data_IF_536117587625
#
_entry.id   IF_536117587625
#
_cell.length_a   1.000
_cell.length_b   1.000
_cell.length_c   1.000
_cell.angle_alpha   90.00
_cell.angle_beta   90.00
_cell.angle_gamma   90.00
#
_symmetry.space_group_name_H-M   'P 1'
#
loop_
_entity.id
_entity.type
_entity.pdbx_description
1 polymer ?
#
# COMPACT_ATOMS: atom_id res chain seq x y z
N UNK A 1 -21.80 0.58 11.72
CA UNK A 1 -20.71 1.19 10.60
C UNK A 1 -20.87 2.37 10.42
N UNK A 2 -20.61 3.58 10.14
CA UNK A 2 -21.29 5.23 9.77
C UNK A 2 -20.96 5.10 8.38
N UNK A 3 -22.09 5.37 7.47
CA UNK A 3 -21.49 5.51 6.24
C UNK A 3 -20.40 6.42 5.54
N UNK A 4 -19.86 6.18 4.38
CA UNK A 4 -18.72 7.14 3.77
C UNK A 4 -18.70 7.83 3.71
N UNK A 5 -19.92 8.80 3.69
CA UNK A 5 -20.14 10.38 3.31
C UNK A 5 -20.08 10.97 5.09
N UNK A 6 -20.31 10.66 6.27
CA UNK A 6 -20.34 10.88 7.49
C UNK A 6 -19.04 10.45 7.93
N UNK A 7 -18.01 9.82 7.33
CA UNK A 7 -16.62 9.74 7.77
C UNK A 7 -15.78 10.55 6.77
N UNK A 8 -16.01 11.11 6.07
CA UNK A 8 -15.75 12.54 5.31
C UNK A 8 -16.48 13.52 6.10
N UNK A 9 -17.44 14.28 6.36
CA UNK A 9 -18.05 14.97 7.27
C UNK A 9 -16.56 15.72 8.17
N UNK A 10 -16.65 14.20 9.26
CA UNK A 10 -15.89 14.36 10.34
C UNK A 10 -14.13 14.92 10.07
N UNK A 11 -13.48 14.73 9.30
CA UNK A 11 -12.40 15.22 8.56
C UNK A 11 -13.02 17.00 8.52
N UNK A 12 -13.91 17.25 7.72
CA UNK A 12 -14.31 18.53 7.00
C UNK A 12 -14.33 19.58 8.46
N UNK A 13 -15.12 19.27 9.55
CA UNK A 13 -15.13 20.01 10.73
C UNK A 13 -13.81 20.71 11.43
N UNK A 14 -12.69 19.25 11.96
CA UNK A 14 -12.01 19.76 12.53
C UNK A 14 -10.75 20.76 11.58
N UNK A 15 -10.52 20.35 10.02
CA UNK A 15 -9.77 21.13 9.14
C UNK A 15 -10.48 22.67 8.86
N UNK A 16 -11.74 22.56 8.96
CA UNK A 16 -12.17 24.29 9.04
C UNK A 16 -12.35 24.87 9.84
N UNK A 17 -12.46 24.15 11.35
CA UNK A 17 -12.03 24.82 12.18
C UNK A 17 -10.86 25.14 12.49
N UNK A 18 -9.94 24.52 11.77
CA UNK A 18 -8.34 25.07 11.79
C UNK A 18 -7.93 25.87 11.24
N UNK A 19 -8.97 26.58 10.39
CA UNK A 19 -8.76 27.94 9.21
C UNK A 19 -7.99 27.29 8.08
N UNK A 20 -8.20 28.20 6.85
CA UNK A 20 -7.74 28.04 5.31
C UNK A 20 -6.86 27.07 5.00
N UNK A 21 -5.29 27.47 5.80
CA UNK A 21 -4.20 26.14 5.73
C UNK A 21 -4.18 25.21 5.98
N UNK A 22 -5.44 24.51 6.99
CA UNK A 22 -5.62 23.71 7.08
C UNK A 22 -6.31 23.19 6.04
N UNK A 23 -7.14 23.55 5.14
CA UNK A 23 -7.63 22.69 4.07
C UNK A 23 -6.55 22.86 3.05
N UNK A 24 -5.68 24.18 2.98
CA UNK A 24 -4.81 23.83 1.81
C UNK A 24 -4.01 22.90 2.21
N UNK A 25 -3.17 22.64 3.52
CA UNK A 25 -2.14 21.35 3.61
C UNK A 25 -2.89 20.11 3.41
N UNK A 26 -3.87 19.47 3.47
CA UNK A 26 -5.11 18.72 3.35
C UNK A 26 -4.86 18.64 2.13
N UNK A 27 -5.19 19.20 0.97
CA UNK A 27 -4.88 19.26 -0.56
C UNK A 27 -3.96 18.81 -1.09
N UNK A 28 -2.57 19.80 -0.52
CA UNK A 28 -1.04 19.16 -0.91
C UNK A 28 -0.40 17.89 -0.18
N UNK A 29 -0.80 17.57 0.75
CA UNK A 29 -0.90 16.55 1.15
C UNK A 29 -1.41 15.26 -0.13
N UNK A 30 -2.50 15.37 0.25
CA UNK A 30 -3.50 13.93 -0.77
C UNK A 30 -3.07 14.22 -2.20
N UNK A 31 -2.95 15.26 -2.44
CA UNK A 31 -2.74 15.74 -4.20
C UNK A 31 -1.33 16.06 -4.69
N UNK A 32 -0.47 16.74 -3.64
CA UNK A 32 0.57 16.89 -4.32
C UNK A 32 1.58 16.20 -3.69
N UNK A 33 1.68 15.67 -2.47
CA UNK A 33 2.72 14.50 -2.22
C UNK A 33 2.27 13.35 -2.48
N UNK A 34 1.29 12.51 -1.92
CA UNK A 34 1.07 11.69 -1.92
C UNK A 34 0.27 10.86 -3.21
N UNK A 35 1.55 11.02 -4.56
CA UNK A 35 1.09 10.49 -5.94
C UNK A 35 0.76 9.22 -6.03
N UNK A 36 1.02 8.15 -5.54
CA UNK A 36 0.15 6.56 -5.13
C UNK A 36 -1.05 6.36 -4.44
N UNK A 37 -1.88 6.45 -5.97
CA UNK A 37 -3.61 6.22 -5.59
C UNK A 37 -3.42 5.24 -4.81
N UNK A 38 -3.09 4.37 -4.36
CA UNK A 38 -3.36 3.07 -3.45
C UNK A 38 -3.05 3.43 -1.83
N UNK A 39 -1.57 4.45 -2.19
CA UNK A 39 -1.11 5.18 -0.73
C UNK A 39 -2.21 6.01 -0.64
N UNK A 40 -2.33 7.00 -1.09
CA UNK A 40 -3.46 7.85 -1.05
C UNK A 40 -4.62 7.55 -0.07
N UNK A 41 -5.76 6.59 -1.00
CA UNK A 41 -6.77 5.88 -0.11
C UNK A 41 -6.17 5.53 1.13
N UNK A 42 -5.24 4.45 1.38
CA UNK A 42 -4.63 4.07 2.63
C UNK A 42 -4.43 5.11 3.40
N UNK A 43 -3.80 6.64 3.60
CA UNK A 43 -3.48 7.15 4.40
C UNK A 43 -5.25 7.67 4.78
N UNK A 44 -5.56 8.01 3.42
CA UNK A 44 -6.76 9.27 4.02
C UNK A 44 -7.87 7.89 4.77
N UNK A 45 -7.62 7.02 4.98
CA UNK A 45 -9.00 5.83 5.49
C UNK A 45 -7.91 6.02 6.69
N UNK A 46 -7.17 5.55 7.11
CA UNK A 46 -5.90 6.22 8.24
C UNK A 46 -6.26 7.52 9.01
N UNK A 47 -5.81 8.73 8.28
CA UNK A 47 -6.13 10.09 9.28
C UNK A 47 -7.67 9.87 9.06
N UNK A 48 -8.56 10.09 8.34
CA UNK A 48 -10.06 9.89 8.41
C UNK A 48 -10.88 8.95 9.69
N UNK A 49 -9.98 8.28 9.66
CA UNK A 49 -10.62 6.69 11.10
C UNK A 49 -9.55 7.64 12.53
N UNK A 50 -8.78 8.17 12.83
CA UNK A 50 -8.00 8.81 13.42
C UNK A 50 -8.94 10.46 13.79
N UNK A 51 -8.89 11.18 13.57
CA UNK A 51 -9.77 12.37 13.22
C UNK A 51 -11.75 12.70 13.82
N UNK A 52 -12.16 11.53 13.20
CA UNK A 52 -13.46 10.75 13.70
C UNK A 52 -13.18 10.43 15.48
N UNK A 53 -12.13 9.83 15.48
CA UNK A 53 -11.56 9.40 17.09
C UNK A 53 -11.69 10.41 18.36
N UNK A 54 -10.70 11.44 17.52
CA UNK A 54 -10.81 12.37 18.65
C UNK A 54 -11.64 13.90 18.24
N UNK A 55 -13.12 13.76 17.65
CA UNK A 55 -13.70 14.16 17.53
C UNK A 55 -14.21 15.39 18.61
N UNK A 56 -14.94 13.87 19.58
CA UNK A 56 -15.42 14.21 20.23
C UNK A 56 -15.24 15.02 21.46
N UNK A 57 -13.63 15.38 21.03
CA UNK A 57 -12.48 15.95 22.64
C UNK A 57 -12.14 17.14 22.01
N UNK A 58 -12.08 17.38 20.80
CA UNK A 58 -10.97 18.48 20.17
C UNK A 58 -11.88 18.90 19.19
N UNK A 59 -11.82 20.63 19.05
CA UNK A 59 -12.49 21.35 17.83
C UNK A 59 -11.44 21.62 16.74
N UNK A 60 -10.25 21.43 17.20
CA UNK A 60 -9.42 22.14 16.10
C UNK A 60 -7.95 20.94 15.89
N UNK A 61 -7.36 21.03 15.08
CA UNK A 61 -6.27 20.27 14.85
C UNK A 61 -5.10 20.19 15.86
N UNK A 62 -4.66 21.85 16.36
CA UNK A 62 -4.00 22.54 17.04
C UNK A 62 -4.37 22.02 18.86
N UNK A 63 -5.38 21.41 19.08
CA UNK A 63 -5.99 20.88 20.07
C UNK A 63 -5.23 18.93 20.37
N UNK A 64 -5.01 18.97 19.31
CA UNK A 64 -4.23 17.24 18.82
C UNK A 64 -3.23 16.88 19.80
N UNK A 65 -3.15 16.46 20.60
CA UNK A 65 -2.47 15.87 22.21
C UNK A 65 -1.01 14.54 21.67
N UNK A 66 -0.34 14.67 22.04
CA UNK A 66 0.34 13.07 21.94
C UNK A 66 -0.46 11.92 22.52
N UNK A 67 -0.95 12.21 23.23
CA UNK A 67 -1.96 11.60 24.51
C UNK A 67 -3.28 11.24 23.71
N UNK A 68 -4.00 11.66 22.49
CA UNK A 68 -4.50 11.60 21.72
C UNK A 68 -4.30 10.62 20.54
N UNK A 69 -3.59 10.40 20.55
CA UNK A 69 -2.77 9.61 19.22
C UNK A 69 -2.27 8.19 20.09
N UNK A 70 -1.31 7.95 21.20
CA UNK A 70 -1.75 6.98 22.08
C UNK A 70 -2.64 6.32 22.09
N UNK A 71 -3.48 7.25 22.83
CA UNK A 71 -5.24 6.22 23.28
C UNK A 71 -5.68 5.72 21.89
N UNK A 72 -5.47 6.87 20.90
CA UNK A 72 -5.94 5.98 19.56
C UNK A 72 -5.54 4.42 19.25
N UNK A 73 -4.28 4.05 19.24
CA UNK A 73 -3.36 3.13 19.30
C UNK A 73 -3.68 2.16 20.33
N UNK A 74 -4.40 2.25 21.17
CA UNK A 74 -4.28 1.49 22.37
C UNK A 74 -5.52 0.68 22.35
N UNK A 75 -7.12 1.60 21.46
CA UNK A 75 -7.80 1.04 21.11
C UNK A 75 -8.26 0.51 20.40
N UNK A 76 -6.69 0.96 19.10
CA UNK A 76 -6.80 0.54 17.83
C UNK A 76 -6.94 -1.23 17.40
N UNK A 77 -7.98 -1.98 17.37
CA UNK A 77 -8.08 -3.45 16.78
C UNK A 77 -7.92 -3.72 15.37
N UNK A 78 -6.63 -3.55 14.99
CA UNK A 78 -6.27 -4.24 13.68
C UNK A 78 -4.56 -4.94 14.10
N UNK A 79 -4.21 -5.13 12.74
CA UNK A 79 -3.07 -6.35 12.91
C UNK A 79 -2.09 -4.40 12.90
N UNK A 80 -0.68 -5.46 13.22
CA UNK A 80 0.90 -4.75 13.30
C UNK A 80 1.19 -3.92 12.53
N UNK A 81 1.18 -4.19 11.01
CA UNK A 81 1.32 -3.98 9.71
C UNK A 81 0.30 -3.00 9.62
N UNK A 82 -0.95 -2.80 9.66
CA UNK A 82 -2.09 -1.70 9.57
C UNK A 82 -1.77 -0.52 11.00
N UNK A 83 -1.31 -0.98 12.24
CA UNK A 83 -1.02 0.27 13.39
C UNK A 83 0.00 0.95 12.23
N UNK A 84 1.22 0.18 11.90
CA UNK A 84 2.36 0.93 11.35
C UNK A 84 2.18 1.53 10.21
N UNK A 85 0.94 1.45 9.36
CA UNK A 85 0.79 2.07 8.29
C UNK A 85 0.21 3.20 9.13
N UNK A 86 -1.16 3.33 9.91
CA UNK A 86 -1.78 4.22 10.10
C UNK A 86 -0.57 5.33 11.06
N UNK A 87 0.21 4.91 11.64
CA UNK A 87 1.25 6.05 12.60
C UNK A 87 1.90 6.54 11.65
N UNK A 88 2.16 5.91 10.14
CA UNK A 88 3.43 6.58 9.30
C UNK A 88 2.51 7.35 8.23
N UNK A 89 0.86 7.31 8.06
CA UNK A 89 0.12 8.04 7.52
C UNK A 89 0.16 9.26 8.75
N UNK A 90 -0.56 8.62 10.13
CA UNK A 90 -0.43 10.36 10.50
C UNK A 90 0.67 11.63 11.32
N UNK A 91 2.10 10.41 11.07
CA UNK A 91 3.19 11.55 11.09
C UNK A 91 3.36 12.31 10.21
N UNK A 92 3.27 11.61 8.50
CA UNK A 92 3.57 12.39 7.81
C UNK A 92 2.11 13.69 7.45
N UNK A 93 0.54 13.22 7.74
CA UNK A 93 -0.11 14.30 7.43
C UNK A 93 -0.15 15.73 8.48
N UNK A 94 0.10 15.29 10.05
CA UNK A 94 0.87 16.36 10.53
C UNK A 94 1.85 17.11 10.02
N UNK A 95 3.25 16.24 9.51
CA UNK A 95 4.32 17.27 9.32
C UNK A 95 4.14 18.49 8.48
N UNK A 96 2.96 17.81 7.62
CA UNK A 96 2.21 18.79 6.65
C UNK A 96 1.61 19.93 7.14
N UNK A 97 1.05 19.47 8.14
CA UNK A 97 0.22 20.87 9.29
C UNK A 97 0.83 21.56 10.00
N UNK A 98 2.55 21.26 10.21
CA UNK A 98 3.33 22.20 10.86
C UNK A 98 3.93 22.84 9.97
N UNK A 99 4.15 22.03 8.67
CA UNK A 99 4.92 22.82 7.37
C UNK A 99 4.04 23.70 7.02
N UNK A 100 3.08 24.01 7.24
CA UNK A 100 1.94 24.77 6.74
C UNK A 100 1.75 26.13 8.15
N UNK A 101 1.89 26.12 9.06
CA UNK A 101 1.84 26.46 10.55
C UNK A 101 0.69 26.32 10.94
N UNK A 102 -0.06 24.96 10.66
CA UNK A 102 -1.33 25.02 11.12
C UNK A 102 -1.65 24.97 12.83
N UNK A 103 -0.22 23.91 12.62
CA UNK A 103 -0.11 23.89 14.52
C UNK A 103 1.63 23.86 14.63
N UNK A 104 2.00 24.36 15.84
CA UNK A 104 3.13 24.53 16.03
C UNK A 104 4.11 22.66 16.01
N UNK A 105 3.75 22.06 16.72
CA UNK A 105 4.26 20.76 16.92
C UNK A 105 3.19 19.06 16.03
N UNK A 106 4.19 17.90 16.24
CA UNK A 106 3.13 17.20 15.25
C UNK A 106 3.33 16.28 16.68
N UNK A 107 2.01 16.09 17.06
CA UNK A 107 1.78 15.31 18.05
C UNK A 107 2.13 13.50 17.74
N UNK A 108 1.88 13.00 16.51
CA UNK A 108 2.76 11.98 15.97
C UNK A 108 3.87 11.32 16.60
N UNK A 109 4.77 12.05 16.46
CA UNK A 109 6.32 12.19 16.38
C UNK A 109 6.71 11.24 17.70
N UNK A 110 5.91 11.77 18.70
CA UNK A 110 6.37 11.12 20.00
C UNK A 110 5.94 9.70 20.29
N UNK A 111 5.23 9.34 19.71
CA UNK A 111 4.01 8.19 20.04
C UNK A 111 4.99 7.01 19.38
N UNK A 112 5.40 5.82 19.85
CA UNK A 112 6.36 4.92 19.51
C UNK A 112 5.16 3.93 18.91
N UNK A 113 5.78 3.32 17.96
CA UNK A 113 4.62 2.25 17.35
C UNK A 113 5.08 0.64 17.63
N UNK A 114 4.53 0.10 18.02
CA UNK A 114 4.70 -1.39 18.23
C UNK A 114 5.77 -2.07 17.62
N UNK A 115 6.65 -3.16 18.04
CA UNK A 115 8.30 -3.14 17.84
C UNK A 115 7.83 -4.95 17.07
N UNK A 116 7.23 -4.52 15.78
CA UNK A 116 7.17 -6.05 15.31
C UNK A 116 8.72 -6.27 14.71
N UNK A 117 9.24 -7.25 15.15
CA UNK A 117 10.03 -7.86 14.54
C UNK A 117 9.84 -8.92 13.77
N UNK A 118 9.42 -9.00 12.63
CA UNK A 118 10.05 -10.48 11.62
C UNK A 118 11.35 -10.73 11.26
N UNK A 119 11.65 -11.55 11.89
CA UNK A 119 13.35 -11.42 11.12
C UNK A 119 12.94 -12.80 9.78
N UNK A 120 11.84 -13.44 9.33
CA UNK A 120 11.49 -13.63 8.71
C UNK A 120 9.88 -13.52 7.92
N UNK A 121 9.33 -13.87 6.46
CA UNK A 121 8.03 -14.14 6.16
C UNK A 121 7.31 -15.13 6.96
N UNK A 122 6.21 -14.93 6.89
CA UNK A 122 4.73 -15.80 7.33
C UNK A 122 4.69 -17.46 6.22
N UNK A 123 5.24 -16.70 4.76
CA UNK A 123 4.94 -17.29 3.71
C UNK A 123 5.90 -18.35 3.99
N UNK A 124 4.72 -19.84 3.96
CA UNK A 124 5.53 -21.13 4.02
C UNK A 124 6.80 -20.57 2.52
N UNK A 125 7.62 -21.55 2.41
CA UNK A 125 8.04 -22.03 1.27
C UNK A 125 7.69 -23.40 0.56
N UNK A 126 7.53 -22.93 -0.94
CA UNK A 126 7.13 -23.62 -1.75
C UNK A 126 7.95 -24.51 -2.40
N UNK A 127 8.21 -26.03 -2.05
CA UNK A 127 9.31 -26.49 -2.50
C UNK A 127 9.12 -26.91 -4.35
N UNK A 128 10.06 -27.13 -5.12
CA UNK A 128 9.91 -27.32 -6.39
C UNK A 128 8.85 -28.44 -6.80
N UNK A 129 8.23 -29.54 -6.16
CA UNK A 129 7.64 -30.67 -6.11
C UNK A 129 6.38 -30.11 -6.23
N UNK A 130 5.79 -28.71 -5.31
CA UNK A 130 4.40 -28.44 -4.98
C UNK A 130 4.40 -27.17 -6.03
N UNK A 131 5.45 -26.66 -6.50
CA UNK A 131 5.27 -25.82 -7.56
C UNK A 131 4.53 -26.63 -9.22
N UNK A 132 5.43 -28.01 -9.50
CA UNK A 132 4.98 -28.20 -10.72
C UNK A 132 3.63 -28.94 -10.43
N UNK A 133 3.12 -30.06 -9.07
CA UNK A 133 2.02 -30.19 -8.91
C UNK A 133 0.89 -29.06 -9.09
N UNK A 134 0.89 -28.03 -8.70
CA UNK A 134 0.05 -26.67 -8.73
C UNK A 134 0.20 -26.64 -10.18
N UNK A 135 0.96 -26.45 -11.23
CA UNK A 135 0.95 -26.09 -12.59
C UNK A 135 -0.04 -27.09 -13.22
N UNK A 136 0.38 -28.53 -12.76
CA UNK A 136 0.03 -29.71 -13.58
C UNK A 136 -1.37 -29.80 -13.33
N UNK A 137 -2.33 -29.48 -11.92
CA UNK A 137 -3.28 -29.10 -11.59
C UNK A 137 -4.51 -28.40 -12.66
N UNK A 138 -4.12 -27.48 -13.24
CA UNK A 138 -4.55 -26.52 -14.13
C UNK A 138 -4.81 -26.97 -15.43
N UNK A 139 -6.25 -27.45 -15.99
CA UNK A 139 -7.21 -27.57 -16.91
C UNK A 139 -6.42 -26.64 -18.29
N UNK A 140 -5.84 -27.19 -19.12
CA UNK A 140 -4.91 -26.51 -19.93
C UNK A 140 -6.64 -26.80 -21.65
N UNK A 141 -7.04 -27.44 -20.90
CA UNK A 141 -8.09 -27.50 -22.59
C UNK A 141 -8.48 -26.48 -23.15
N UNK A 142 -8.81 -25.45 -22.50
CA UNK A 142 -9.00 -24.12 -22.88
C UNK A 142 -8.12 -22.94 -23.04
N UNK A 143 -8.04 -21.87 -23.57
CA UNK A 143 -7.58 -20.87 -23.92
C UNK A 143 -7.73 -19.89 -22.13
N UNK A 144 -8.35 -20.25 -21.11
CA UNK A 144 -8.27 -19.57 -20.10
C UNK A 144 -7.24 -20.23 -19.15
N UNK A 145 -6.78 -21.39 -19.25
CA UNK A 145 -6.69 -22.52 -18.30
C UNK A 145 -4.90 -22.37 -19.23
N UNK A 146 -4.81 -22.47 -20.45
CA UNK A 146 -3.13 -22.31 -20.66
C UNK A 146 -2.49 -20.68 -20.11
N UNK A 147 -3.54 -19.88 -20.00
CA UNK A 147 -3.39 -18.37 -19.65
C UNK A 147 -2.61 -17.98 -18.28
N UNK A 148 -3.68 -19.22 -17.52
CA UNK A 148 -3.90 -19.30 -16.23
C UNK A 148 -2.19 -20.15 -15.59
N UNK A 149 -1.94 -20.99 -16.16
CA UNK A 149 -0.57 -21.70 -16.22
C UNK A 149 0.57 -21.19 -16.66
N UNK A 150 0.52 -20.26 -17.92
CA UNK A 150 1.33 -18.96 -17.98
C UNK A 150 1.50 -17.90 -16.88
N UNK A 151 0.80 -17.61 -16.47
CA UNK A 151 0.91 -16.77 -15.35
C UNK A 151 1.63 -17.08 -14.06
N UNK A 152 0.81 -18.39 -13.90
CA UNK A 152 1.76 -19.37 -12.27
C UNK A 152 2.90 -19.62 -12.82
N UNK A 153 3.26 -20.02 -13.99
CA UNK A 153 4.84 -20.88 -14.44
C UNK A 153 5.65 -19.32 -14.33
N UNK A 154 5.39 -18.31 -14.75
CA UNK A 154 5.93 -17.28 -15.22
C UNK A 154 6.31 -16.57 -13.35
N UNK A 155 5.04 -16.77 -12.67
CA UNK A 155 5.50 -16.02 -11.08
C UNK A 155 6.67 -17.20 -10.83
N UNK A 156 6.23 -18.52 -10.80
CA UNK A 156 7.12 -19.21 -10.17
C UNK A 156 9.05 -19.60 -10.58
N UNK A 157 9.07 -19.53 -11.81
CA UNK A 157 10.54 -19.50 -12.19
C UNK A 157 10.99 -17.80 -12.70
N UNK A 158 10.34 -16.93 -12.93
CA UNK A 158 11.15 -15.76 -12.71
C UNK A 158 11.14 -14.92 -11.60
N UNK A 159 10.61 -15.24 -10.29
CA UNK A 159 10.23 -14.17 -9.11
C UNK A 159 9.68 -12.73 -9.89
N UNK A 160 8.98 -12.97 -10.57
CA UNK A 160 8.61 -11.53 -10.78
C UNK A 160 7.27 -10.77 -10.18
N UNK A 161 6.94 -10.09 -9.72
CA UNK A 161 5.76 -9.32 -8.88
C UNK A 161 4.17 -9.63 -9.57
N UNK A 162 3.55 -10.23 -9.56
CA UNK A 162 2.31 -10.06 -10.17
C UNK A 162 1.79 -8.97 -11.44
N UNK A 163 2.27 -7.55 -10.56
CA UNK A 163 1.60 -6.09 -11.55
C UNK A 163 2.61 -6.45 -12.74
N UNK A 164 3.86 -7.25 -12.90
CA UNK A 164 4.41 -7.09 -13.94
C UNK A 164 4.21 -7.98 -14.86
N UNK A 165 3.18 -9.51 -14.61
CA UNK A 165 2.89 -10.03 -15.30
C UNK A 165 1.58 -9.61 -16.01
N UNK A 166 0.99 -8.88 -14.98
CA UNK A 166 0.01 -8.59 -15.81
C UNK A 166 -0.36 -7.86 -16.45
N UNK A 167 0.54 -6.83 -16.86
CA UNK A 167 1.20 -5.84 -17.67
C UNK A 167 1.53 -6.65 -18.92
N UNK A 168 2.18 -7.62 -18.66
CA UNK A 168 2.82 -8.38 -20.21
C UNK A 168 2.53 -8.11 -21.21
N UNK A 169 3.00 -7.58 -22.49
CA UNK A 169 2.64 -8.19 -23.77
C UNK A 169 3.42 -8.54 -24.53
N UNK A 170 2.84 -9.18 -25.67
CA UNK A 170 3.73 -10.06 -26.50
C UNK A 170 5.24 -9.49 -27.10
N UNK A 171 4.94 -7.78 -27.07
CA UNK A 171 6.59 -7.43 -27.26
C UNK A 171 7.51 -7.09 -26.76
N UNK A 172 7.02 -7.78 -25.36
CA UNK A 172 7.49 -7.67 -24.37
C UNK A 172 8.35 -9.40 -24.51
N UNK A 173 8.11 -9.67 -25.11
CA UNK A 173 8.71 -11.31 -25.17
C UNK A 173 9.52 -11.68 -26.63
N UNK A 174 10.98 -11.66 -26.43
CA UNK A 174 12.09 -11.21 -27.12
C UNK A 174 12.93 -12.79 -27.08
N UNK A 175 12.13 -13.70 -28.41
CA UNK A 175 12.73 -14.98 -28.96
C UNK A 175 13.76 -14.57 -29.95
N UNK A 176 15.21 -14.92 -29.24
CA UNK A 176 15.98 -14.72 -30.24
C UNK A 176 16.87 -16.29 -29.99
N UNK A 177 17.25 -16.52 -31.19
CA UNK A 177 18.30 -17.57 -31.65
C UNK A 177 18.53 -18.86 -30.37
N UNK A 178 19.54 -17.76 -29.65
CA UNK A 178 20.14 -18.55 -28.59
C UNK A 178 19.97 -18.81 -27.51
N UNK A 179 18.63 -17.17 -27.48
CA UNK A 179 17.98 -17.93 -25.72
C UNK A 179 16.71 -16.58 -25.72
N UNK A 180 15.64 -17.20 -25.55
CA UNK A 180 14.24 -16.59 -25.20
C UNK A 180 14.84 -15.78 -24.44
N UNK A 181 14.40 -14.06 -24.36
CA UNK A 181 14.16 -13.47 -23.33
C UNK A 181 12.58 -12.86 -23.02
N UNK A 182 12.59 -12.17 -21.46
CA UNK A 182 11.28 -11.42 -20.93
C UNK A 182 11.57 -10.46 -20.72
N UNK A 183 11.06 -9.39 -21.36
CA UNK A 183 11.21 -7.95 -20.61
C UNK A 183 9.88 -7.86 -19.62
N UNK A 184 10.74 -7.76 -18.27
CA UNK A 184 9.49 -7.18 -17.35
C UNK A 184 9.77 -5.75 -17.05
N UNK A 185 8.31 -5.07 -16.84
CA UNK A 185 8.01 -3.65 -16.59
C UNK A 185 8.00 -3.95 -15.13
N UNK A 186 9.08 -3.61 -13.82
CA UNK A 186 8.78 -3.59 -12.68
C UNK A 186 8.61 -2.00 -11.62
N UNK A 187 8.35 -1.87 -10.92
CA UNK A 187 7.56 -0.94 -9.93
C UNK A 187 9.64 0.14 -10.29
N UNK A 188 8.65 1.15 -10.29
CA UNK A 188 9.52 2.85 -10.72
C UNK A 188 9.76 2.51 -12.02
N UNK A 189 9.57 1.90 -13.04
CA UNK A 189 9.68 2.17 -14.27
C UNK A 189 10.73 1.24 -15.01
N UNK A 190 11.09 0.49 -13.70
CA UNK A 190 12.55 -0.55 -14.05
C UNK A 190 12.17 -1.45 -15.08
N UNK A 191 13.22 -1.95 -15.81
CA UNK A 191 13.00 -2.66 -16.90
C UNK A 191 14.04 -3.79 -16.43
N UNK A 192 13.77 -5.11 -16.47
CA UNK A 192 14.23 -6.39 -16.34
C UNK A 192 14.20 -7.57 -16.99
N UNK A 193 15.44 -7.99 -18.07
CA UNK A 193 15.53 -9.07 -18.55
C UNK A 193 15.50 -10.13 -18.42
N UNK A 194 14.77 -11.24 -17.85
CA UNK A 194 14.92 -12.35 -17.55
C UNK A 194 15.33 -13.62 -18.91
N UNK A 195 15.86 -14.18 -18.82
CA UNK A 195 15.63 -15.61 -19.75
C UNK A 195 14.67 -16.37 -19.20
N UNK A 196 14.52 -16.83 -20.64
CA UNK A 196 13.42 -18.04 -20.61
C UNK A 196 13.74 -19.14 -20.79
N UNK A 197 13.35 -19.74 -19.18
CA UNK A 197 13.42 -21.45 -19.45
C UNK A 197 12.92 -22.12 -20.64
N UNK A 198 13.46 -23.57 -21.22
CA UNK A 198 12.36 -24.02 -22.29
C UNK A 198 10.98 -24.76 -21.97
N UNK A 199 10.85 -24.85 -20.28
CA UNK A 199 9.60 -25.06 -20.07
C UNK A 199 8.15 -24.19 -20.02
N UNK A 200 8.88 -23.18 -20.26
CA UNK A 200 8.15 -21.70 -20.80
C UNK A 200 7.42 -20.99 -21.82
N UNK A 201 8.35 -21.95 -22.52
CA UNK A 201 8.01 -21.62 -24.59
C UNK A 201 7.16 -22.71 -25.09
N UNK A 202 6.88 -24.13 -24.41
CA UNK A 202 6.24 -25.01 -24.59
C UNK A 202 4.54 -24.60 -24.08
#
# INVERSE_FOLDING_TARGET
>A
MPSEKVRELACSQLIQNSGPSAGFAVDEFFHANVRNVHTRRAYRQAVNRFLQFVLPEVTTLAMITPAHVGRYFDQLSVSATTKKLHLSALRHFFDRMVNRHVMVLNPALSVRGERTSATEGKTVEMPPREVRRLLDSIDVSHVVGLRDRLAVALLAFTAARVGAIVKLQIVDVKISVSSPLLQLQEKRGKRRSIPIRYELVE
#
